data_IF_147876392701
#
_entry.id   IF_147876392701
#
_cell.length_a   1.000
_cell.length_b   1.000
_cell.length_c   1.000
_cell.angle_alpha   90.00
_cell.angle_beta   90.00
_cell.angle_gamma   90.00
#
_symmetry.space_group_name_H-M   'P 1'
#
loop_
_entity.id
_entity.type
_entity.pdbx_description
1 polymer ?
#
# COMPACT_ATOMS: atom_id res chain seq x y z
N UNK A 1 23.45 -31.76 -21.34
CA UNK A 1 22.23 -31.32 -22.01
C UNK A 1 21.32 -30.86 -19.86
N UNK A 2 21.26 -30.08 -19.96
CA UNK A 2 20.69 -29.15 -19.23
C UNK A 2 20.80 -29.37 -17.21
N UNK A 3 21.08 -28.63 -17.03
CA UNK A 3 21.84 -28.04 -15.43
C UNK A 3 20.88 -26.60 -15.36
N UNK A 4 19.66 -27.11 -14.90
CA UNK A 4 18.95 -25.76 -13.87
C UNK A 4 19.48 -25.25 -12.74
N UNK A 5 20.04 -23.89 -13.20
CA UNK A 5 20.68 -23.17 -12.46
C UNK A 5 18.99 -22.42 -11.54
N UNK A 6 18.52 -22.87 -10.41
CA UNK A 6 17.85 -21.78 -9.33
C UNK A 6 18.69 -20.73 -8.71
N UNK A 7 17.66 -19.54 -9.74
CA UNK A 7 18.35 -18.38 -9.77
C UNK A 7 17.52 -17.45 -8.03
N UNK A 8 17.66 -17.88 -7.18
CA UNK A 8 17.36 -17.21 -5.66
C UNK A 8 17.83 -15.69 -5.66
N UNK A 9 16.85 -14.58 -6.17
CA UNK A 9 17.61 -13.48 -5.95
C UNK A 9 17.20 -13.17 -4.37
N UNK A 10 18.36 -13.00 -3.75
CA UNK A 10 18.08 -12.48 -2.18
C UNK A 10 17.94 -11.59 -2.27
N UNK A 11 16.62 -10.76 -1.99
CA UNK A 11 16.65 -8.93 -1.18
C UNK A 11 17.80 -9.15 -0.38
N UNK A 12 19.01 -8.30 -0.23
CA UNK A 12 19.65 -7.80 0.57
C UNK A 12 19.25 -6.79 1.56
N UNK A 13 19.41 -7.26 2.73
CA UNK A 13 18.62 -6.52 3.74
C UNK A 13 19.98 -5.28 3.79
N UNK A 14 19.29 -3.96 3.81
CA UNK A 14 19.97 -2.73 3.17
C UNK A 14 20.71 -2.58 4.80
N UNK A 15 21.53 -2.40 5.47
CA UNK A 15 22.57 -1.67 6.94
C UNK A 15 22.30 -0.44 6.75
N UNK A 16 21.11 0.29 8.07
CA UNK A 16 21.24 1.31 8.59
C UNK A 16 22.50 1.71 9.89
N UNK A 17 23.53 2.22 8.71
CA UNK A 17 24.44 2.95 9.67
C UNK A 17 25.26 2.45 10.69
N UNK A 18 26.74 2.10 10.42
CA UNK A 18 28.13 3.02 11.44
C UNK A 18 29.17 3.02 10.07
N UNK A 19 29.90 3.65 10.43
CA UNK A 19 31.38 4.19 9.68
C UNK A 19 32.74 3.58 9.96
N UNK A 20 33.75 3.02 9.42
CA UNK A 20 34.77 4.39 9.27
C UNK A 20 35.65 3.96 8.46
N UNK A 21 36.41 4.86 7.61
CA UNK A 21 37.56 5.96 7.03
C UNK A 21 38.60 4.20 5.89
N UNK A 22 38.64 5.15 4.92
CA UNK A 22 40.15 4.81 4.49
C UNK A 22 40.21 4.96 2.70
N UNK A 23 40.96 5.89 2.63
CA UNK A 23 41.08 6.70 0.77
C UNK A 23 40.20 7.14 0.42
N UNK A 24 40.73 8.65 -0.14
CA UNK A 24 39.99 9.75 -1.15
C UNK A 24 38.49 9.15 -1.79
N UNK A 25 37.52 8.54 -1.27
CA UNK A 25 36.44 8.48 -2.68
C UNK A 25 35.21 9.13 -1.86
N UNK A 26 34.52 9.92 -3.05
CA UNK A 26 33.65 10.99 -2.97
C UNK A 26 32.47 9.98 -2.19
N UNK A 27 32.34 11.39 -1.47
CA UNK A 27 30.41 10.77 -0.33
C UNK A 27 29.34 10.34 -1.56
N UNK A 28 28.87 9.20 -1.25
CA UNK A 28 27.95 8.81 -2.63
C UNK A 28 26.56 9.48 -2.20
N UNK A 29 27.03 10.35 -3.18
CA UNK A 29 25.77 11.37 -3.43
C UNK A 29 24.46 11.04 -3.35
N UNK A 30 23.83 11.69 -2.51
CA UNK A 30 22.53 11.31 -1.75
C UNK A 30 21.28 11.20 -3.32
N UNK A 31 21.10 10.14 -3.50
CA UNK A 31 20.44 9.86 -4.47
C UNK A 31 18.95 9.62 -3.86
N UNK A 32 17.82 10.60 -4.67
CA UNK A 32 16.66 10.85 -3.82
C UNK A 32 16.06 9.43 -4.53
N UNK A 33 14.90 8.74 -3.71
CA UNK A 33 14.47 7.33 -4.26
C UNK A 33 13.68 7.15 -5.43
N UNK A 34 13.12 8.63 -5.92
CA UNK A 34 12.51 8.79 -6.89
C UNK A 34 13.56 8.16 -7.97
N UNK A 35 15.18 8.99 -8.07
CA UNK A 35 15.93 8.77 -9.13
C UNK A 35 16.44 7.48 -9.02
N UNK A 36 16.38 6.91 -7.96
CA UNK A 36 17.21 5.40 -7.76
C UNK A 36 15.34 4.63 -8.40
N UNK A 37 14.52 4.80 -8.11
CA UNK A 37 13.37 3.78 -8.75
C UNK A 37 13.74 4.29 -9.72
N UNK A 38 13.83 5.43 -10.68
CA UNK A 38 13.68 5.80 -11.96
C UNK A 38 14.90 4.63 -12.46
N UNK A 39 16.38 5.04 -11.88
CA UNK A 39 17.43 4.37 -12.31
C UNK A 39 17.47 2.63 -12.66
N UNK A 40 16.72 2.21 -11.73
CA UNK A 40 16.55 0.63 -11.39
C UNK A 40 15.25 0.41 -12.39
N UNK A 41 14.54 0.77 -13.19
CA UNK A 41 13.16 0.62 -14.08
C UNK A 41 12.42 -0.01 -12.71
N UNK A 42 12.20 0.38 -11.50
CA UNK A 42 11.86 -0.39 -10.30
C UNK A 42 10.49 0.33 -10.23
N UNK A 43 9.00 -0.52 -9.62
CA UNK A 43 8.45 0.21 -8.67
C UNK A 43 8.77 0.11 -7.35
N UNK A 44 8.38 0.85 -7.05
CA UNK A 44 8.03 0.76 -5.07
C UNK A 44 7.44 -0.14 -4.86
N UNK A 45 7.84 -1.22 -3.88
CA UNK A 45 7.15 -2.30 -2.85
C UNK A 45 5.91 -1.91 -2.66
N UNK A 46 5.73 -0.34 -1.60
CA UNK A 46 4.82 -0.18 -1.20
C UNK A 46 3.90 0.04 -2.07
N UNK A 47 3.55 0.30 -3.16
CA UNK A 47 2.65 0.30 -4.50
C UNK A 47 2.07 -1.06 -5.09
N UNK A 48 3.04 -1.67 -4.58
CA UNK A 48 2.59 -3.52 -5.01
C UNK A 48 1.88 -4.25 -3.78
N UNK A 49 2.18 -3.36 -2.43
CA UNK A 49 1.68 -4.21 -1.72
C UNK A 49 0.16 -3.26 -1.35
N UNK A 50 0.31 -2.33 -1.88
CA UNK A 50 -1.35 -1.47 -1.30
C UNK A 50 -2.02 -2.42 -2.96
N UNK A 51 -1.67 -2.41 -4.05
CA UNK A 51 -2.09 -3.08 -5.23
C UNK A 51 -2.89 -4.56 -4.89
N UNK A 52 -1.85 -5.05 -3.99
CA UNK A 52 -2.02 -6.79 -3.43
C UNK A 52 -2.81 -6.51 -2.47
N UNK A 53 -3.11 -5.62 -1.74
CA UNK A 53 -4.14 -5.27 -0.38
C UNK A 53 -5.34 -5.31 -0.58
N UNK A 54 -5.56 -4.11 -2.15
CA UNK A 54 -6.85 -3.88 -2.74
C UNK A 54 -7.46 -5.36 -3.37
N UNK A 55 -6.50 -5.80 -4.13
CA UNK A 55 -6.69 -7.12 -4.89
C UNK A 55 -7.46 -7.99 -3.64
N UNK A 56 -7.00 -8.25 -2.79
CA UNK A 56 -7.32 -9.31 -1.25
C UNK A 56 -8.36 -8.62 -0.83
N UNK A 57 -8.47 -7.28 -0.62
CA UNK A 57 -10.19 -6.95 -0.37
C UNK A 57 -11.40 -7.31 -1.33
N UNK A 58 -11.03 -6.73 -2.68
CA UNK A 58 -12.17 -6.77 -3.27
C UNK A 58 -12.28 -8.77 -3.35
N UNK A 59 -11.36 -9.67 -3.23
CA UNK A 59 -11.68 -11.04 -3.23
C UNK A 59 -12.82 -11.16 -1.93
N UNK A 60 -12.40 -10.70 -0.65
CA UNK A 60 -12.98 -11.01 0.54
C UNK A 60 -14.07 -10.37 0.13
N UNK A 61 -15.05 -9.20 -0.67
CA UNK A 61 -16.34 -8.55 -0.42
C UNK A 61 -17.38 -9.70 -1.63
N UNK A 62 -16.12 -10.28 -2.63
CA UNK A 62 -17.04 -10.70 -3.37
C UNK A 62 -17.42 -12.58 -2.86
N UNK A 63 -16.74 -12.73 -1.60
CA UNK A 63 -17.32 -14.08 -0.94
C UNK A 63 -18.56 -13.61 -0.14
N UNK A 64 -19.09 -14.84 0.06
CA UNK A 64 -20.76 -15.04 0.80
C UNK A 64 -20.39 -14.15 2.16
N UNK A 65 -21.32 -13.10 2.43
CA UNK A 65 -21.36 -12.64 3.95
C UNK A 65 -21.41 -13.11 4.84
N UNK A 66 -21.52 -14.88 4.92
CA UNK A 66 -21.49 -15.75 6.13
C UNK A 66 -19.71 -15.69 6.68
N UNK A 67 -19.18 -15.65 5.95
CA UNK A 67 -17.87 -15.62 6.19
C UNK A 67 -17.13 -15.08 7.24
N UNK A 68 -16.02 -15.73 8.34
CA UNK A 68 -15.84 -14.87 9.68
C UNK A 68 -15.41 -13.65 9.20
N UNK A 69 -14.40 -13.57 8.27
CA UNK A 69 -13.85 -12.02 7.60
C UNK A 69 -14.65 -10.91 7.39
N UNK A 70 -15.86 -11.59 6.67
CA UNK A 70 -17.26 -10.42 6.06
C UNK A 70 -17.54 -9.94 7.77
N UNK A 71 -17.83 -10.80 8.34
CA UNK A 71 -18.34 -10.50 9.75
C UNK A 71 -17.68 -9.74 10.87
N UNK A 72 -16.56 -10.26 10.81
CA UNK A 72 -15.64 -9.12 10.98
C UNK A 72 -15.53 -7.52 11.04
N UNK A 73 -15.70 -7.46 9.75
CA UNK A 73 -15.53 -6.33 8.92
C UNK A 73 -16.89 -5.70 8.86
N UNK A 74 -18.13 -6.06 9.10
CA UNK A 74 -19.56 -5.38 9.43
C UNK A 74 -19.26 -5.18 11.46
N UNK A 75 -18.84 -6.06 11.92
CA UNK A 75 -19.00 -5.95 13.68
C UNK A 75 -18.10 -4.78 13.66
N UNK A 76 -16.49 -4.33 12.87
CA UNK A 76 -15.72 -3.35 13.02
C UNK A 76 -16.84 -1.77 13.11
N UNK A 77 -17.52 -2.05 11.86
CA UNK A 77 -18.30 -0.66 11.47
C UNK A 77 -19.58 -0.43 12.50
N UNK A 78 -19.89 -1.54 13.13
CA UNK A 78 -20.99 -1.56 14.17
C UNK A 78 -20.69 -1.35 15.53
N UNK A 79 -19.55 -2.00 16.36
CA UNK A 79 -19.02 -2.13 17.26
C UNK A 79 -18.39 -0.54 18.07
N UNK A 80 -19.37 0.39 18.29
CA UNK A 80 -19.17 1.46 19.13
C UNK A 80 -18.10 1.57 20.50
N UNK A 81 -17.35 0.61 21.01
CA UNK A 81 -16.76 -0.02 21.86
C UNK A 81 -15.72 1.35 21.98
N UNK A 82 -15.59 1.65 23.08
CA UNK A 82 -14.52 2.80 23.65
C UNK A 82 -13.11 2.81 22.83
N UNK A 83 -12.51 2.87 22.22
CA UNK A 83 -11.40 2.82 21.87
C UNK A 83 -10.37 2.28 22.64
N UNK A 84 -9.30 1.76 22.38
CA UNK A 84 -8.12 1.57 23.70
C UNK A 84 -7.63 2.37 23.63
N UNK A 85 -7.17 2.65 24.93
CA UNK A 85 -6.30 4.04 25.05
C UNK A 85 -4.63 3.57 24.86
N UNK A 86 -4.03 4.30 24.16
CA UNK A 86 -2.54 4.17 23.80
C UNK A 86 -2.36 4.29 22.50
N UNK A 87 -1.16 3.68 21.61
CA UNK A 87 -0.82 3.60 20.03
C UNK A 87 -2.25 3.39 19.57
N UNK A 88 -2.64 4.00 18.05
CA UNK A 88 -3.50 3.59 17.49
C UNK A 88 -3.15 2.46 17.15
N UNK A 89 -3.96 1.50 16.94
CA UNK A 89 -3.72 -0.06 16.44
C UNK A 89 -4.28 0.09 14.82
N UNK A 90 -3.00 -0.20 14.26
CA UNK A 90 -3.33 -0.48 12.72
C UNK A 90 -4.03 -1.63 12.38
N UNK A 91 -5.55 -1.33 12.40
CA UNK A 91 -6.44 -2.11 11.87
C UNK A 91 -6.66 -2.09 10.10
N UNK A 92 -7.26 -3.43 9.74
CA UNK A 92 -7.16 -3.48 7.73
C UNK A 92 -7.94 -2.21 7.55
N UNK A 93 -9.69 -2.18 8.09
CA UNK A 93 -10.41 -1.05 7.97
C UNK A 93 -9.58 0.43 7.75
N UNK A 94 -8.57 0.95 8.50
CA UNK A 94 -8.41 1.99 8.95
C UNK A 94 -7.06 2.03 7.93
N UNK A 95 -6.09 0.81 7.42
CA UNK A 95 -5.26 0.82 6.84
C UNK A 95 -6.01 1.36 5.33
N UNK A 96 -6.90 1.05 4.71
CA UNK A 96 -8.08 0.63 3.73
C UNK A 96 -8.53 1.94 3.31
N UNK A 97 -8.99 3.11 4.72
CA UNK A 97 -9.34 3.85 4.46
C UNK A 97 -8.50 5.16 4.31
N UNK A 98 -7.17 5.32 4.98
CA UNK A 98 -5.93 5.74 4.74
C UNK A 98 -5.74 5.94 3.19
N UNK A 99 -5.28 4.81 2.09
CA UNK A 99 -5.20 4.55 0.72
C UNK A 99 -6.52 5.33 0.08
N UNK A 100 -7.53 5.04 0.51
CA UNK A 100 -8.52 5.84 0.10
C UNK A 100 -8.70 7.25 0.14
N UNK A 101 -8.01 8.13 0.75
CA UNK A 101 -7.31 9.36 1.58
C UNK A 101 -6.63 9.72 0.09
N UNK A 102 -6.09 8.69 -0.28
CA UNK A 102 -5.01 9.03 -1.55
C UNK A 102 -5.74 9.64 -2.64
N UNK A 103 -7.12 8.73 -2.86
CA UNK A 103 -7.52 9.58 -3.59
C UNK A 103 -8.23 10.73 -3.60
N UNK A 104 -7.71 11.70 -4.58
CA UNK A 104 -8.49 13.04 -3.49
C UNK A 104 -9.68 13.44 -3.93
N UNK A 105 -10.68 12.15 -4.82
CA UNK A 105 -11.92 12.39 -4.79
C UNK A 105 -12.68 11.75 -3.78
N UNK A 106 -13.40 13.10 -2.94
CA UNK A 106 -14.56 12.32 -2.05
C UNK A 106 -15.12 11.70 -1.56
N UNK A 107 -15.58 11.21 -2.49
CA UNK A 107 -17.07 10.16 -2.43
C UNK A 107 -16.67 8.86 -2.21
N UNK A 108 -15.74 8.04 -1.29
CA UNK A 108 -15.63 7.20 -1.41
C UNK A 108 -14.33 6.85 -0.17
N UNK A 109 -15.75 6.55 1.30
CA UNK A 109 -14.55 6.55 2.12
C UNK A 109 -14.75 4.77 2.61
N UNK A 110 -14.19 4.53 4.15
CA UNK A 110 -14.52 3.21 4.83
C UNK A 110 -14.52 3.61 6.20
N UNK A 111 -16.18 4.19 6.86
CA UNK A 111 -16.41 4.89 8.07
C UNK A 111 -17.06 4.28 8.44
N UNK A 112 -18.05 3.87 7.54
CA UNK A 112 -19.35 3.20 8.28
C UNK A 112 -19.65 2.05 7.31
N UNK A 113 -20.88 1.45 7.90
CA UNK A 113 -21.76 0.07 7.15
C UNK A 113 -21.52 0.25 5.74
N UNK A 114 -22.82 1.48 5.20
CA UNK A 114 -22.72 1.57 4.40
C UNK A 114 -21.76 2.52 2.89
N UNK A 115 -20.61 2.59 3.70
CA UNK A 115 -19.56 2.58 2.51
C UNK A 115 -18.92 0.99 1.95
N UNK A 116 -18.79 0.34 3.59
CA UNK A 116 -18.75 -1.12 2.93
C UNK A 116 -19.47 -1.64 1.49
N UNK A 117 -20.77 -2.10 2.07
CA UNK A 117 -21.80 -2.01 1.04
C UNK A 117 -21.59 -1.58 -0.28
N UNK A 118 -21.02 -0.11 -0.62
CA UNK A 118 -20.84 0.68 -1.59
C UNK A 118 -19.65 -0.08 -2.21
N UNK A 119 -18.13 -0.18 -1.35
CA UNK A 119 -17.54 -0.87 -1.94
C UNK A 119 -17.75 -2.00 -2.61
N UNK A 120 -18.75 -2.99 -1.76
CA UNK A 120 -19.14 -4.77 -1.84
C UNK A 120 -19.60 -4.19 -3.74
N UNK A 121 -20.89 -3.54 -4.49
CA UNK A 121 -21.27 -3.18 -5.16
C UNK A 121 -20.59 -3.24 -6.34
N UNK A 122 -19.14 -2.22 -6.20
CA UNK A 122 -17.96 -2.00 -7.45
C UNK A 122 -17.15 -3.14 -7.27
N UNK A 123 -16.86 -3.73 -5.87
CA UNK A 123 -16.56 -5.24 -6.18
C UNK A 123 -17.08 -6.42 -6.71
N UNK A 124 -17.93 -6.69 -6.97
CA UNK A 124 -19.28 -7.75 -7.71
C UNK A 124 -18.40 -7.48 -9.64
N UNK A 125 -18.27 -6.18 -9.45
CA UNK A 125 -18.30 -5.97 -11.13
C UNK A 125 -16.49 -5.84 -11.43
N UNK A 126 -16.49 -7.18 -11.50
CA UNK A 126 -14.54 -7.43 -11.59
C UNK A 126 -13.96 -6.31 -12.40
N UNK A 127 -14.54 -5.73 -13.61
CA UNK A 127 -13.82 -4.92 -14.18
C UNK A 127 -13.61 -3.51 -13.42
N UNK A 128 -15.37 -3.07 -12.93
CA UNK A 128 -15.23 -2.11 -12.23
C UNK A 128 -14.29 -2.16 -10.94
N UNK A 129 -13.71 -3.14 -10.53
CA UNK A 129 -12.89 -3.30 -9.25
C UNK A 129 -11.61 -2.88 -9.54
N UNK A 130 -10.87 -3.72 -10.91
CA UNK A 130 -9.78 -3.84 -11.67
C UNK A 130 -9.60 -2.33 -11.90
N UNK A 131 -10.57 -1.57 -12.17
CA UNK A 131 -10.02 -0.30 -12.69
C UNK A 131 -9.75 0.88 -11.44
N UNK A 132 -10.84 0.48 -10.58
CA UNK A 132 -10.39 1.29 -8.82
C UNK A 132 -9.23 0.99 -8.53
N UNK A 133 -8.89 -0.36 -8.41
CA UNK A 133 -7.82 -0.56 -8.21
C UNK A 133 -6.31 0.04 -8.45
N UNK A 134 -6.34 -0.14 -10.42
CA UNK A 134 -5.90 1.08 -11.17
C UNK A 134 -5.45 2.13 -10.27
N UNK A 135 -6.80 3.03 -10.24
CA UNK A 135 -7.06 4.33 -9.86
C UNK A 135 -6.67 4.63 -8.45
N UNK A 136 -6.29 3.58 -8.00
CA UNK A 136 -5.87 4.10 -6.48
C UNK A 136 -4.33 3.90 -6.79
N UNK A 137 -3.66 2.68 -7.18
CA UNK A 137 -2.65 2.88 -7.32
C UNK A 137 -1.63 4.04 -8.27
N UNK A 138 -2.57 4.84 -9.25
CA UNK A 138 -2.38 5.62 -10.02
C UNK A 138 -2.38 7.29 -9.48
N UNK A 139 -3.25 7.18 -8.02
CA UNK A 139 -2.81 8.44 -7.14
C UNK A 139 -1.98 8.91 -6.44
N UNK A 140 -1.51 6.99 -5.79
CA UNK A 140 -0.67 6.90 -4.75
C UNK A 140 0.54 6.83 -5.49
N UNK A 141 0.74 6.91 -6.87
CA UNK A 141 2.11 7.16 -7.59
C UNK A 141 2.36 8.79 -7.70
N UNK A 142 1.16 9.34 -8.12
CA UNK A 142 1.36 10.70 -8.38
C UNK A 142 1.74 11.32 -7.03
N UNK A 143 0.81 11.29 -6.05
CA UNK A 143 0.96 12.02 -4.57
C UNK A 143 2.14 11.73 -4.11
N UNK A 144 3.45 11.19 -4.61
CA UNK A 144 4.94 10.13 -4.47
C UNK A 144 5.69 11.29 -5.12
N UNK A 145 5.12 11.82 -6.31
CA UNK A 145 6.19 12.36 -7.38
C UNK A 145 6.41 13.81 -6.76
N UNK A 146 5.39 14.54 -5.85
CA UNK A 146 5.24 15.80 -5.75
C UNK A 146 6.17 16.10 -3.99
N UNK A 147 7.22 14.70 -3.68
CA UNK A 147 8.08 15.41 -3.03
C UNK A 147 9.53 15.81 -3.50
N UNK A 148 9.24 17.32 -3.25
CA UNK A 148 10.33 18.17 -4.00
C UNK A 148 11.62 17.87 -3.42
N UNK A 149 12.68 18.14 -4.36
CA UNK A 149 13.95 17.96 -3.98
C UNK A 149 14.62 18.76 -3.00
N UNK A 150 14.74 17.39 -1.99
CA UNK A 150 15.34 18.34 -0.45
C UNK A 150 17.20 19.51 -0.94
N UNK A 151 17.13 20.19 -1.44
CA UNK A 151 17.37 21.25 -1.16
C UNK A 151 17.03 22.20 -0.25
N UNK A 152 17.76 21.96 0.81
CA UNK A 152 17.88 22.72 2.06
C UNK A 152 19.19 23.62 1.79
N UNK A 153 19.39 24.94 1.94
CA UNK A 153 20.83 25.87 1.99
C UNK A 153 21.65 25.31 2.61
#
# INVERSE_FOLDING_TARGET
>A
MGTDQNRRRKVGLFPSKAAAQGSGNSIPTKISNKSLYKKCEQTPISLEVLQARWRLFGHILRREPSIPVNKAMAFYFNDNAKRARGRPITTIPMTLNNDLKILQNRSISLTSQKDLEILRKIAERRQEWITFTADIKKAAEAARSDDAPSGRP
#
